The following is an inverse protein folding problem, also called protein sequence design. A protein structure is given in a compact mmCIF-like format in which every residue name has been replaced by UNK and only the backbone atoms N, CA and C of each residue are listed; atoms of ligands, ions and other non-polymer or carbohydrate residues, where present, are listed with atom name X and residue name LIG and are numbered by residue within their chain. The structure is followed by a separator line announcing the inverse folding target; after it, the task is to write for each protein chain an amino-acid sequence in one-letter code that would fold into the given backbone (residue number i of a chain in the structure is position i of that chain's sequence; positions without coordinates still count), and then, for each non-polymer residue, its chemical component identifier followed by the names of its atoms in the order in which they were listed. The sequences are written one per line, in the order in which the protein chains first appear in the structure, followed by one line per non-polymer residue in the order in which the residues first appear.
data_IF_464538666395
#
_entry.id   IF_464538666395
#
_cell.length_a   1.000
_cell.length_b   1.000
_cell.length_c   1.000
_cell.angle_alpha   90.00
_cell.angle_beta   90.00
_cell.angle_gamma   90.00
#
_symmetry.space_group_name_H-M   'P 1'
#
loop_
_entity.id
_entity.type
_entity.pdbx_description
1 polymer ?
#
# COMPACT_ATOMS: atom_id res chain seq x y z
N UNK A 1 19.97 -13.36 13.69
CA UNK A 1 19.29 -13.67 12.98
C UNK A 1 19.25 -12.95 11.34
N UNK A 2 19.06 -13.28 10.49
CA UNK A 2 19.68 -12.64 8.82
C UNK A 2 18.12 -12.29 8.46
N UNK A 3 17.22 -11.85 9.05
CA UNK A 3 15.75 -11.14 8.14
C UNK A 3 16.00 -9.76 7.40
N UNK A 4 15.89 -9.42 6.48
CA UNK A 4 15.59 -7.83 5.26
C UNK A 4 14.53 -8.11 5.02
N UNK A 5 14.04 -7.02 5.82
CA UNK A 5 12.80 -6.25 5.36
C UNK A 5 12.80 -5.42 3.88
N UNK A 6 11.53 -5.99 2.99
CA UNK A 6 11.88 -5.42 1.53
C UNK A 6 10.64 -4.88 1.09
N UNK A 7 10.88 -3.82 0.77
CA UNK A 7 9.65 -2.60 -0.04
C UNK A 7 9.49 -3.16 -1.39
N UNK A 8 8.74 -3.95 -2.15
CA UNK A 8 8.55 -4.28 -3.29
C UNK A 8 7.51 -2.71 -3.93
N UNK A 9 7.85 -3.03 -5.65
CA UNK A 9 7.01 -2.25 -5.98
C UNK A 9 6.96 -2.72 -7.57
N UNK A 10 6.04 -3.86 -8.31
CA UNK A 10 6.46 -4.25 -9.02
C UNK A 10 4.68 -4.41 -9.56
N UNK A 11 4.19 -4.01 -10.66
CA UNK A 11 3.31 -4.71 -10.92
C UNK A 11 2.67 -5.90 -11.70
N UNK A 12 2.58 -6.92 -10.53
CA UNK A 12 2.44 -8.11 -11.40
C UNK A 12 1.43 -8.84 -10.47
N UNK A 13 0.55 -9.22 -11.22
CA UNK A 13 -0.87 -10.05 -11.28
C UNK A 13 -0.96 -11.64 -11.33
N UNK A 14 -1.04 -12.56 -10.77
CA UNK A 14 -1.30 -14.02 -11.14
C UNK A 14 -2.46 -14.50 -12.08
N UNK A 15 -2.01 -15.01 -13.21
CA UNK A 15 -3.63 -14.90 -13.76
C UNK A 15 -4.39 -16.29 -13.99
N UNK A 16 -3.28 -17.47 -13.47
CA UNK A 16 -3.50 -18.85 -13.67
C UNK A 16 -2.41 -19.41 -12.72
N UNK A 17 -2.67 -20.84 -12.47
CA UNK A 17 -1.45 -21.83 -11.42
C UNK A 17 -0.32 -21.57 -12.38
N UNK A 18 0.99 -21.30 -12.54
CA UNK A 18 2.24 -21.31 -12.60
C UNK A 18 1.94 -20.23 -14.09
N UNK A 19 1.12 -18.63 -13.90
CA UNK A 19 1.01 -18.03 -15.01
C UNK A 19 0.81 -16.54 -14.40
N UNK A 20 1.83 -15.75 -14.77
CA UNK A 20 1.93 -14.29 -13.87
C UNK A 20 1.76 -13.05 -15.33
N UNK A 21 1.68 -12.20 -14.72
CA UNK A 21 1.55 -11.00 -16.10
C UNK A 21 2.51 -9.70 -15.23
N UNK A 22 3.47 -9.30 -15.76
CA UNK A 22 4.29 -8.34 -15.13
C UNK A 22 3.92 -7.04 -16.07
N UNK A 23 3.82 -6.37 -15.76
CA UNK A 23 3.36 -5.05 -16.88
C UNK A 23 4.46 -4.34 -16.86
N UNK A 24 5.48 -4.22 -16.24
CA UNK A 24 6.90 -2.92 -15.95
C UNK A 24 7.82 -3.81 -15.31
N UNK A 25 8.92 -3.84 -15.39
CA UNK A 25 9.93 -3.92 -14.41
C UNK A 25 9.95 -3.61 -13.43
N UNK A 26 10.53 -3.92 -11.84
CA UNK A 26 10.23 -3.66 -10.80
C UNK A 26 11.47 -3.46 -10.10
N UNK A 27 11.02 -2.49 -8.66
CA UNK A 27 12.00 -2.00 -7.81
C UNK A 27 11.70 -2.42 -6.99
N UNK A 28 13.16 -2.84 -5.97
CA UNK A 28 12.99 -2.78 -4.29
C UNK A 28 13.98 -2.09 -3.68
N UNK A 29 13.19 -1.65 -2.59
CA UNK A 29 13.79 -1.36 -1.54
C UNK A 29 14.18 -1.97 -0.75
N UNK A 30 15.75 -1.97 0.41
CA UNK A 30 16.03 -2.34 1.29
C UNK A 30 16.70 -1.63 1.99
N UNK A 31 16.81 -2.12 3.77
CA UNK A 31 18.18 -1.52 4.22
C UNK A 31 19.32 -1.16 3.16
N UNK A 32 19.64 -0.10 4.04
CA UNK A 32 21.42 0.05 3.89
C UNK A 32 21.95 -0.75 4.63
N UNK A 33 21.87 -1.78 5.23
CA UNK A 33 23.13 -2.13 5.68
C UNK A 33 24.11 -3.38 5.22
N UNK A 34 24.57 -4.48 5.57
CA UNK A 34 25.00 -5.32 5.50
C UNK A 34 24.29 -6.51 4.85
N UNK A 35 23.19 -7.13 5.36
CA UNK A 35 22.17 -7.99 4.32
C UNK A 35 21.22 -7.49 3.57
N UNK A 36 20.85 -5.78 3.61
CA UNK A 36 20.78 -5.15 2.55
C UNK A 36 21.42 -5.33 1.21
N UNK A 37 22.35 -5.38 1.27
CA UNK A 37 23.50 -5.17 0.26
C UNK A 37 23.99 -6.60 -0.16
N UNK A 38 24.11 -7.61 0.74
CA UNK A 38 23.87 -8.85 0.29
C UNK A 38 22.51 -8.94 -0.36
N UNK A 39 21.54 -9.03 -0.47
CA UNK A 39 20.53 -8.89 -0.79
C UNK A 39 20.47 -8.43 -2.24
N UNK A 40 20.67 -7.18 -2.43
CA UNK A 40 20.80 -5.94 -3.50
C UNK A 40 21.77 -7.26 -4.91
N UNK A 41 22.30 -7.51 -4.14
CA UNK A 41 23.62 -8.57 -4.88
C UNK A 41 23.05 -9.49 -6.03
N UNK A 42 21.92 -10.22 -5.09
CA UNK A 42 21.24 -11.19 -5.89
C UNK A 42 20.14 -11.10 -7.01
N UNK A 43 20.16 -9.88 -6.87
CA UNK A 43 19.65 -9.23 -8.43
C UNK A 43 20.31 -8.34 -9.42
N UNK A 44 21.86 -8.42 -9.33
CA UNK A 44 22.81 -8.14 -10.55
C UNK A 44 22.61 -9.17 -11.15
N UNK A 45 22.10 -8.23 -12.52
CA UNK A 45 22.25 -8.62 -13.98
C UNK A 45 20.56 -8.90 -14.15
N UNK A 46 20.49 -8.69 -13.22
CA UNK A 46 18.22 -9.10 -13.51
C UNK A 46 17.54 -7.43 -13.98
N UNK A 47 16.52 -7.89 -14.62
CA UNK A 47 15.66 -7.03 -14.90
C UNK A 47 14.99 -5.58 -13.89
N UNK A 48 15.22 -6.80 -12.50
CA UNK A 48 14.85 -5.77 -11.50
C UNK A 48 15.96 -4.91 -10.76
N UNK A 49 15.58 -3.86 -10.53
CA UNK A 49 16.10 -2.55 -9.80
C UNK A 49 16.37 -2.53 -8.61
N UNK A 50 16.85 -3.58 -7.74
CA UNK A 50 17.16 -3.79 -6.54
C UNK A 50 18.19 -2.77 -5.82
N UNK A 51 17.57 -1.89 -5.09
CA UNK A 51 19.15 -0.71 -3.95
C UNK A 51 18.71 -0.94 -2.71
N UNK A 52 19.88 -0.63 -2.08
CA UNK A 52 20.01 0.29 -0.46
C UNK A 52 18.97 1.64 -0.46
N UNK A 53 18.55 1.57 0.49
CA UNK A 53 17.68 2.95 1.22
C UNK A 53 18.73 3.18 2.55
N UNK A 54 19.17 4.37 2.70
CA UNK A 54 19.47 4.61 4.46
C UNK A 54 18.53 5.01 5.17
N UNK A 55 16.78 5.29 4.68
CA UNK A 55 15.69 5.34 5.65
C UNK A 55 14.62 4.80 5.08
N UNK A 56 14.95 3.17 5.70
CA UNK A 56 13.90 2.18 4.85
C UNK A 56 12.42 2.26 5.35
N UNK A 57 12.33 3.26 6.77
CA UNK A 57 11.50 3.46 7.61
C UNK A 57 10.70 4.83 6.96
N UNK A 58 11.09 5.85 6.09
CA UNK A 58 10.18 6.55 5.22
C UNK A 58 10.05 6.00 3.96
N UNK A 59 10.63 5.04 3.53
CA UNK A 59 10.04 4.68 2.43
C UNK A 59 8.92 3.40 2.86
N UNK A 60 9.11 2.28 4.00
CA UNK A 60 8.27 1.87 3.91
C UNK A 60 6.36 2.38 4.57
N UNK A 61 6.54 3.83 5.35
CA UNK A 61 5.34 4.04 5.79
C UNK A 61 5.23 5.17 4.62
N UNK A 62 6.01 5.54 3.66
CA UNK A 62 5.28 6.24 1.80
C UNK A 62 5.04 4.96 1.03
N UNK A 63 4.98 3.73 1.16
CA UNK A 63 4.41 2.80 0.56
C UNK A 63 3.17 2.37 0.99
N UNK A 64 2.84 2.37 2.32
CA UNK A 64 2.02 2.07 3.27
C UNK A 64 0.98 3.10 2.83
N UNK A 65 1.21 4.61 3.03
CA UNK A 65 0.66 5.57 2.89
C UNK A 65 -0.46 5.42 1.37
N UNK A 66 0.40 5.03 0.14
CA UNK A 66 -0.07 4.92 -1.53
C UNK A 66 -1.23 3.38 -1.11
N UNK A 67 -0.69 2.49 -0.49
CA UNK A 67 -1.55 1.50 0.01
C UNK A 67 -2.92 1.52 0.73
N UNK A 68 -2.97 2.10 1.49
CA UNK A 68 -4.06 2.18 2.27
C UNK A 68 -4.93 3.19 2.02
N UNK A 69 -4.62 4.19 1.25
CA UNK A 69 -5.69 4.70 0.02
C UNK A 69 -6.87 3.83 -0.95
N UNK A 70 -5.98 2.61 -1.37
CA UNK A 70 -5.99 1.39 -2.59
C UNK A 70 -8.03 1.16 -2.08
N UNK A 71 -8.06 0.83 -0.19
CA UNK A 71 -8.91 1.00 0.32
C UNK A 71 -10.78 1.54 -0.32
N UNK A 72 -10.74 2.30 -1.23
CA UNK A 72 -11.37 3.00 -1.56
C UNK A 72 -11.75 2.54 -2.46
N UNK A 73 -10.83 1.69 -3.53
CA UNK A 73 -11.05 0.87 -4.74
C UNK A 73 -11.46 0.08 -4.53
N UNK A 74 -11.89 -1.09 -3.15
CA UNK A 74 -11.53 -2.04 -2.79
C UNK A 74 -13.50 -2.33 -2.20
N UNK A 75 -13.61 -1.43 -1.34
CA UNK A 75 -14.93 -0.78 -1.18
C UNK A 75 -15.93 -0.72 -2.05
N UNK A 76 -15.69 0.27 -3.31
CA UNK A 76 -16.41 0.38 -4.30
C UNK A 76 -16.62 -0.31 -5.83
N UNK A 77 -15.42 -1.18 -5.66
CA UNK A 77 -14.87 -2.29 -6.51
C UNK A 77 -14.94 -1.45 -8.09
N UNK A 78 -14.38 0.06 -7.89
CA UNK A 78 -14.39 0.53 -9.26
C UNK A 78 -12.88 0.81 -9.15
N UNK A 79 -12.28 0.67 -10.30
CA UNK A 79 -10.51 1.07 -10.36
C UNK A 79 -9.85 2.35 -10.13
N UNK A 80 -8.68 2.25 -10.66
CA UNK A 80 -8.14 3.74 -10.04
C UNK A 80 -8.82 5.24 -10.60
N UNK A 81 -10.05 4.93 -11.65
CA UNK A 81 -10.39 5.95 -11.92
C UNK A 81 -11.31 6.77 -10.96
N UNK A 82 -11.69 5.17 -10.26
CA UNK A 82 -12.63 6.05 -8.51
C UNK A 82 -11.73 7.69 -8.13
N UNK A 83 -10.40 7.65 -8.32
CA UNK A 83 -9.82 8.94 -7.82
C UNK A 83 -10.43 10.04 -8.71
N UNK A 84 -11.03 9.83 -9.82
CA UNK A 84 -11.77 11.53 -10.66
C UNK A 84 -12.82 11.81 -10.02
N UNK A 85 -13.73 10.97 -8.84
CA UNK A 85 -14.69 11.65 -8.41
C UNK A 85 -14.10 12.01 -6.49
N UNK A 86 -14.25 13.58 -6.61
CA UNK A 86 -13.69 14.42 -5.89
C UNK A 86 -13.99 14.20 -4.21
N UNK A 87 -15.46 13.17 -3.89
CA UNK A 87 -15.92 12.89 -2.62
C UNK A 87 -14.42 11.80 -2.56
N UNK A 88 -14.21 10.70 -3.76
CA UNK A 88 -13.44 9.10 -3.18
C UNK A 88 -12.13 10.26 -2.91
N UNK A 89 -11.80 10.61 -3.55
CA UNK A 89 -10.37 11.39 -3.88
C UNK A 89 -10.27 12.53 -2.44
N UNK A 90 -10.92 12.95 -2.08
CA UNK A 90 -10.88 13.58 -0.48
C UNK A 90 -11.02 12.26 0.64
N UNK A 91 -11.78 10.97 0.73
CA UNK A 91 -11.30 9.81 1.20
C UNK A 91 -10.02 9.71 1.47
N UNK A 92 -9.57 9.21 0.09
CA UNK A 92 -8.31 8.93 -0.34
C UNK A 92 -7.24 9.77 0.31
N UNK A 93 -7.12 11.53 0.39
CA UNK A 93 -6.40 12.12 1.18
C UNK A 93 -6.33 11.82 2.80
N UNK A 94 -7.34 11.87 2.84
CA UNK A 94 -8.00 11.59 4.25
C UNK A 94 -7.33 10.46 5.14
N UNK A 95 -7.58 9.52 4.65
CA UNK A 95 -6.64 8.12 4.64
C UNK A 95 -5.37 8.35 4.82
N UNK A 96 -4.77 8.58 3.59
CA UNK A 96 -3.05 8.78 3.76
C UNK A 96 -2.69 10.36 4.96
N UNK A 97 -3.74 11.56 5.06
CA UNK A 97 -3.09 12.42 6.10
C UNK A 97 -3.17 11.59 7.81
N UNK A 98 -3.80 10.71 7.71
CA UNK A 98 -4.10 9.88 8.95
C UNK A 98 -2.95 9.05 9.01
N UNK A 99 -2.52 8.26 8.35
CA UNK A 99 -1.24 7.50 7.74
C UNK A 99 0.19 8.15 7.80
N UNK A 100 0.68 9.52 7.37
CA UNK A 100 1.34 10.77 7.46
C UNK A 100 1.75 11.01 9.10
N UNK A 101 0.24 11.13 9.94
CA UNK A 101 0.46 11.68 11.07
C UNK A 101 0.84 10.61 12.15
N UNK A 102 0.36 9.07 11.74
CA UNK A 102 1.21 7.89 12.60
C UNK A 102 2.59 7.52 11.72
N UNK A 103 3.02 7.96 10.82
CA UNK A 103 4.22 7.21 9.84
C UNK A 103 5.17 8.23 10.40
N UNK A 104 5.02 9.39 10.92
CA UNK A 104 5.67 10.59 11.44
C UNK A 104 6.03 10.59 13.28
N UNK A 105 5.46 9.73 13.64
CA UNK A 105 5.40 9.28 15.28
C UNK A 105 6.20 8.12 15.03
N UNK A 106 6.48 7.41 14.20
CA UNK A 106 6.55 6.23 14.00
C UNK A 106 8.68 6.21 13.46
N UNK A 107 8.67 7.52 13.40
CA UNK A 107 10.10 7.71 12.85
C UNK A 107 10.34 7.99 11.29
N UNK A 108 8.72 8.43 9.96
CA UNK A 108 9.19 8.17 9.12
C UNK A 108 9.01 9.67 8.57
N UNK A 109 10.07 10.37 7.72
CA UNK A 109 10.38 11.53 7.04
C UNK A 109 8.77 11.97 5.83
N UNK A 110 7.53 11.99 6.64
CA UNK A 110 6.70 12.51 5.45
C UNK A 110 6.13 13.39 4.89
N UNK A 111 6.16 14.08 3.70
CA UNK A 111 5.60 15.54 3.86
C UNK A 111 3.74 15.68 3.74
N UNK A 112 3.12 16.58 4.20
CA UNK A 112 1.94 16.78 4.08
C UNK A 112 1.23 16.57 2.10
N UNK A 113 2.36 17.15 1.46
CA UNK A 113 1.93 17.27 0.11
C UNK A 113 1.71 15.81 -0.34
N UNK A 114 2.36 14.62 0.50
CA UNK A 114 1.69 13.26 -0.22
C UNK A 114 0.57 12.56 -0.23
N UNK A 115 -0.27 13.25 0.54
CA UNK A 115 -1.57 13.12 0.22
C UNK A 115 -2.30 13.50 -1.06
N UNK A 116 -1.98 14.56 -1.63
CA UNK A 116 -2.25 14.61 -3.04
C UNK A 116 -1.42 14.22 -4.04
N UNK A 117 -0.14 13.68 -4.02
CA UNK A 117 0.60 13.00 -4.59
C UNK A 117 -0.04 11.54 -4.94
N UNK A 118 -0.65 11.03 -3.85
CA UNK A 118 -1.02 9.70 -3.90
C UNK A 118 -2.27 9.59 -5.21
N UNK A 119 -3.21 10.83 -4.59
CA UNK A 119 -4.51 11.21 -5.44
C UNK A 119 -4.05 11.28 -6.74
N UNK A 120 -3.14 12.37 -7.09
CA UNK A 120 -2.55 12.33 -8.49
C UNK A 120 -1.96 11.58 -8.99
N UNK A 121 -1.24 10.76 -8.54
CA UNK A 121 -0.64 9.15 -9.36
C UNK A 121 -1.93 8.18 -9.39
N UNK A 122 -2.76 7.96 -8.45
CA UNK A 122 -4.28 7.31 -9.33
C UNK A 122 -4.59 7.60 -10.27
N UNK A 123 -4.91 8.94 -10.11
CA UNK A 123 -5.51 9.75 -11.76
C UNK A 123 -4.68 9.55 -12.59
N UNK A 124 -3.26 9.52 -12.75
CA UNK A 124 -2.91 9.26 -13.61
C UNK A 124 -2.39 7.96 -14.03
N UNK A 125 -2.76 6.81 -13.52
CA UNK A 125 -2.42 5.70 -13.74
C UNK A 125 -3.76 5.20 -14.60
N UNK A 126 -3.37 4.06 -15.41
CA UNK A 126 -4.83 3.45 -16.70
C UNK A 126 -5.78 3.39 -16.02
N UNK A 127 -6.74 3.95 -16.43
CA UNK A 127 -8.45 3.68 -15.39
C UNK A 127 -8.98 2.68 -14.81
N UNK A 128 -8.57 1.82 -15.44
CA UNK A 128 -9.22 0.47 -15.10
C UNK A 128 -8.01 -0.11 -14.32
N UNK A 129 -7.24 0.31 -13.75
CA UNK A 129 -5.64 -0.07 -13.00
C UNK A 129 -6.42 -0.60 -11.72
N UNK A 130 -6.25 -1.88 -11.55
CA UNK A 130 -6.78 -2.53 -10.09
C UNK A 130 -5.49 -2.98 -9.38
N UNK A 131 -5.71 -2.32 -7.72
CA UNK A 131 -5.02 -2.43 -7.13
C UNK A 131 -4.88 -4.01 -6.72
N UNK A 132 -3.57 -4.02 -5.52
CA UNK A 132 -3.60 -5.89 -5.15
C UNK A 132 -5.04 -5.84 -4.04
N UNK A 133 -5.37 -4.86 -3.22
CA UNK A 133 -6.48 -5.31 -2.23
C UNK A 133 -7.98 -5.30 -3.05
N UNK A 134 -8.11 -4.57 -3.92
CA UNK A 134 -9.53 -4.68 -4.79
C UNK A 134 -9.24 -6.12 -5.63
N UNK A 135 -7.83 -6.57 -6.40
CA UNK A 135 -8.04 -8.05 -7.07
C UNK A 135 -8.11 -9.07 -5.74
N UNK A 136 -7.96 -8.85 -4.61
CA UNK A 136 -8.29 -10.10 -3.55
C UNK A 136 -10.00 -9.76 -3.50
N UNK A 137 -10.76 -8.58 -3.12
CA UNK A 137 -11.65 -8.58 -2.73
C UNK A 137 -12.83 -9.38 -3.92
N UNK A 138 -12.46 -9.19 -4.94
CA UNK A 138 -13.29 -9.45 -6.53
C UNK A 138 -12.74 -11.02 -6.35
N UNK A 139 -11.69 -11.37 -5.93
CA UNK A 139 -11.84 -12.94 -5.94
C UNK A 139 -12.18 -14.21 -4.73
N UNK A 140 -12.57 -13.30 -3.82
CA UNK A 140 -12.82 -13.78 -2.79
C UNK A 140 -11.78 -14.31 -1.72
N UNK A 141 -10.27 -13.59 -2.37
CA UNK A 141 -9.12 -14.35 -1.46
C UNK A 141 -9.34 -13.24 -0.08
N UNK A 142 -8.44 -13.68 0.60
CA UNK A 142 -8.32 -12.95 2.36
C UNK A 142 -7.31 -11.63 1.66
N UNK A 143 -7.63 -10.62 2.28
CA UNK A 143 -7.25 -9.41 2.24
C UNK A 143 -6.17 -8.72 3.16
N UNK A 144 -5.36 -8.10 2.71
CA UNK A 144 -4.29 -7.43 3.20
C UNK A 144 -4.85 -6.28 4.75
N UNK A 145 -6.01 -6.41 4.93
CA UNK A 145 -6.49 -5.34 5.53
C UNK A 145 -6.10 -5.13 6.91
N UNK A 146 -5.39 -6.16 7.08
CA UNK A 146 -4.97 -5.72 8.73
C UNK A 146 -3.25 -5.25 8.59
N UNK A 147 -2.73 -5.70 7.59
CA UNK A 147 -1.03 -4.89 7.03
C UNK A 147 -1.32 -3.42 6.66
N UNK A 148 -2.69 -3.19 6.01
CA UNK A 148 -2.42 -1.83 5.44
C UNK A 148 -3.33 -1.07 5.81
N UNK A 149 -4.06 -1.10 7.09
CA UNK A 149 -5.17 0.07 7.20
C UNK A 149 -5.28 -0.05 8.31
N UNK A 150 -5.37 -1.89 9.84
CA UNK A 150 -5.99 -1.79 10.97
C UNK A 150 -3.93 -1.61 11.55
N UNK A 151 -3.00 -1.42 11.02
CA UNK A 151 -1.66 -1.37 11.30
C UNK A 151 -1.69 0.62 11.96
N UNK A 152 -2.24 0.91 10.52
CA UNK A 152 -2.37 2.72 11.06
C UNK A 152 -3.16 2.86 12.29
N UNK A 153 -4.69 2.10 12.05
CA UNK A 153 -5.37 2.15 13.68
C UNK A 153 -4.47 1.96 15.06
N UNK A 154 -3.57 0.45 15.17
CA UNK A 154 -3.07 0.12 16.50
C UNK A 154 -1.79 0.91 16.70
N UNK A 155 -0.96 1.18 15.82
CA UNK A 155 0.16 2.72 15.85
C UNK A 155 -0.56 4.10 16.49
N UNK A 156 -1.94 4.45 15.61
CA UNK A 156 -1.97 5.44 15.84
C UNK A 156 -2.97 5.47 17.55
N UNK A 157 -3.53 4.71 17.95
CA UNK A 157 -3.38 4.26 19.38
C UNK A 157 -2.92 4.21 20.46
N UNK A 158 -1.57 3.72 19.72
CA UNK A 158 -0.63 3.69 20.49
C UNK A 158 0.46 4.99 20.56
N UNK A 159 0.13 6.43 19.78
CA UNK A 159 0.39 7.55 19.98
C UNK A 159 -0.33 8.63 20.30
N UNK A 160 -1.78 8.27 20.87
CA UNK A 160 -2.93 9.01 20.70
C UNK A 160 -3.38 9.85 19.66
N UNK A 161 -3.22 9.22 18.61
CA UNK A 161 -3.26 9.77 17.37
C UNK A 161 -4.26 9.38 16.51
N UNK A 162 -5.65 10.25 16.27
CA UNK A 162 -6.67 9.50 15.62
C UNK A 162 -6.69 8.76 14.78
N UNK A 163 -6.92 7.81 14.04
CA UNK A 163 -7.31 7.24 12.52
C UNK A 163 -8.97 7.16 12.17
N UNK A 164 -9.70 7.98 12.54
CA UNK A 164 -11.10 7.20 12.36
C UNK A 164 -11.20 7.20 10.79
N UNK A 165 -10.73 7.34 9.71
CA UNK A 165 -10.96 7.02 8.39
C UNK A 165 -10.68 5.73 7.76
N UNK A 166 -9.19 5.38 8.62
CA UNK A 166 -8.55 4.20 8.60
C UNK A 166 -9.37 2.59 9.20
N UNK A 167 -9.83 3.52 10.61
CA UNK A 167 -10.58 2.19 10.83
C UNK A 167 -12.05 2.19 10.55
N UNK A 168 -12.62 3.10 10.17
CA UNK A 168 -14.12 3.03 9.50
C UNK A 168 -14.14 2.17 8.28
N UNK A 169 -13.20 2.45 7.59
CA UNK A 169 -13.51 1.80 6.25
C UNK A 169 -12.80 0.34 6.19
N UNK A 170 -11.50 -0.17 7.08
CA UNK A 170 -11.35 -1.38 7.39
C UNK A 170 -12.44 -2.37 7.89
N UNK A 171 -13.20 -1.35 8.71
CA UNK A 171 -14.32 -2.55 9.28
C UNK A 171 -15.39 -2.71 8.32
N UNK A 172 -15.90 -1.54 7.78
CA UNK A 172 -16.96 -2.03 6.94
C UNK A 172 -16.19 -2.87 5.08
N UNK A 173 -15.06 -2.90 5.21
CA UNK A 173 -14.51 -3.18 3.99
C UNK A 173 -14.45 -5.46 4.36
N UNK A 174 -13.88 -5.17 5.69
CA UNK A 174 -14.06 -6.66 6.37
C UNK A 174 -15.64 -6.89 6.24
N UNK A 175 -16.69 -6.00 6.75
CA UNK A 175 -18.06 -6.45 7.01
C UNK A 175 -18.79 -6.78 6.12
N UNK A 176 -18.49 -6.29 4.40
CA UNK A 176 -18.96 -6.65 3.38
C UNK A 176 -17.67 -7.86 2.21
N UNK A 177 -17.14 -8.03 3.31
CA UNK A 177 -16.50 -9.78 2.47
C UNK A 177 -16.64 -10.35 3.64
N UNK A 178 -17.49 -10.45 4.71
CA UNK A 178 -17.85 -11.32 5.59
C UNK A 178 -19.34 -12.19 4.13
N UNK A 179 -19.51 -13.14 3.91
CA UNK A 179 -20.27 -13.70 3.32
C UNK A 179 -21.23 -13.78 3.82
N UNK A 180 -22.88 -13.11 3.86
CA UNK A 180 -23.87 -13.11 4.16
C UNK A 180 -24.52 -14.30 4.27
N UNK A 181 -23.62 -15.00 5.33
CA UNK A 181 -24.26 -16.25 6.05
C UNK A 181 -23.61 -17.76 4.91
N UNK A 182 -24.02 -18.93 5.58
CA UNK A 182 -24.15 -20.02 6.41
C UNK A 182 -25.68 -20.22 6.36
#
# INVERSE_FOLDING_TARGET
ERTVPVIIDLPVERTAPGRIVQRRDGTIHVPGDANGADFVALFAGTVIDAQTTPDFVTAAWRKLAINCSGIVSAITLRAAEVANDEGAAEVMRGLVRECILVGRAEGATLPDSLADKVVEWTRRAHPQSVNSLQADRMAGRRMEIDARNWVIVRLGAKHGIATPLNAALAALLEASAADPAV
#
